data_IF_519205117842
#
_entry.id   IF_519205117842
#
_cell.length_a   1.000
_cell.length_b   1.000
_cell.length_c   1.000
_cell.angle_alpha   90.00
_cell.angle_beta   90.00
_cell.angle_gamma   90.00
#
_symmetry.space_group_name_H-M   'P 1'
#
loop_
_entity.id
_entity.type
_entity.pdbx_description
1 polymer ?
#
# COMPACT_ATOMS: atom_id res chain seq x y z
N UNK A 1 -16.22 10.97 -15.38
CA UNK A 1 -16.20 10.29 -14.27
C UNK A 1 -15.84 10.98 -13.11
N UNK A 2 -14.85 10.84 -12.70
CA UNK A 2 -14.80 11.23 -11.25
C UNK A 2 -13.52 12.41 -11.20
N UNK A 3 -13.35 12.99 -12.04
CA UNK A 3 -12.79 14.61 -12.18
C UNK A 3 -14.18 15.38 -12.80
N UNK A 4 -15.15 14.96 -13.26
CA UNK A 4 -15.86 15.72 -13.27
C UNK A 4 -16.96 15.48 -12.56
N UNK A 5 -16.73 15.01 -11.75
CA UNK A 5 -18.14 15.14 -10.73
C UNK A 5 -17.39 15.32 -9.52
N UNK A 6 -15.95 15.06 -8.95
CA UNK A 6 -15.72 15.38 -7.90
C UNK A 6 -14.13 16.45 -7.99
N UNK A 7 -14.01 17.17 -9.05
CA UNK A 7 -12.76 17.69 -8.97
C UNK A 7 -11.17 17.34 -8.84
N UNK A 8 -10.75 16.07 -8.36
CA UNK A 8 -9.89 15.39 -8.24
C UNK A 8 -9.67 14.41 -9.80
N UNK A 9 -8.56 14.06 -9.77
CA UNK A 9 -7.54 13.16 -10.88
C UNK A 9 -7.06 11.40 -10.19
N UNK A 10 -8.03 10.71 -10.83
CA UNK A 10 -7.35 9.55 -9.69
C UNK A 10 -6.12 9.19 -10.11
N UNK A 11 -5.64 9.01 -9.05
CA UNK A 11 -3.45 8.41 -9.15
C UNK A 11 -3.71 7.75 -9.16
N UNK A 12 -4.42 6.68 -8.09
CA UNK A 12 -4.27 5.35 -7.48
C UNK A 12 -4.96 4.56 -7.99
N UNK A 13 -4.79 2.95 -8.20
CA UNK A 13 -5.74 2.19 -8.70
C UNK A 13 -6.00 1.13 -7.73
N UNK A 14 -6.89 0.56 -7.62
CA UNK A 14 -7.50 -0.64 -7.10
C UNK A 14 -8.02 -2.03 -7.75
N UNK A 15 -6.82 -2.82 -8.18
CA UNK A 15 -6.72 -4.15 -8.95
C UNK A 15 -8.43 -4.69 -8.32
N UNK A 16 -9.86 -4.85 -8.76
CA UNK A 16 -10.71 -5.21 -8.49
C UNK A 16 -10.61 -6.79 -8.33
N UNK A 17 -10.86 -7.35 -6.95
CA UNK A 17 -10.43 -8.70 -6.11
C UNK A 17 -9.15 -9.10 -6.41
N UNK A 18 -8.26 -7.99 -6.59
CA UNK A 18 -6.58 -8.08 -6.75
C UNK A 18 -5.54 -8.97 -7.84
N UNK A 19 -7.07 -9.13 -8.57
CA UNK A 19 -6.99 -9.60 -10.18
C UNK A 19 -5.87 -8.42 -10.79
N UNK A 20 -4.97 -9.03 -11.80
CA UNK A 20 -3.62 -8.41 -12.44
C UNK A 20 -3.98 -8.78 -13.47
N UNK A 21 -4.90 -9.75 -14.25
CA UNK A 21 -4.47 -10.66 -15.30
C UNK A 21 -6.00 -9.96 -16.41
N UNK A 22 -6.14 -10.36 -17.43
CA UNK A 22 -7.07 -10.42 -18.32
C UNK A 22 -6.76 -11.35 -19.41
N UNK A 23 -7.84 -11.52 -19.83
CA UNK A 23 -7.73 -13.47 -21.03
C UNK A 23 -8.67 -14.68 -20.05
N UNK A 24 -8.05 -16.23 -21.02
CA UNK A 24 -7.97 -16.99 -20.05
C UNK A 24 -6.71 -17.85 -20.75
N UNK A 25 -6.56 -18.85 -19.69
CA UNK A 25 -5.82 -19.81 -20.75
C UNK A 25 -4.14 -19.20 -20.89
N UNK A 26 -3.91 -20.11 -22.15
CA UNK A 26 -2.30 -19.53 -22.73
C UNK A 26 -2.81 -17.83 -23.35
N UNK A 27 -3.79 -17.58 -23.33
CA UNK A 27 -4.37 -16.19 -23.64
C UNK A 27 -4.54 -14.50 -22.50
N UNK A 28 -3.96 -15.37 -21.39
CA UNK A 28 -3.59 -14.13 -20.45
C UNK A 28 -2.71 -13.59 -20.47
N UNK A 29 -3.00 -12.29 -19.94
CA UNK A 29 -2.10 -11.01 -20.03
C UNK A 29 -2.05 -10.57 -18.53
N UNK A 30 -0.93 -9.89 -18.03
CA UNK A 30 -1.13 -9.08 -17.19
C UNK A 30 -1.73 -7.70 -17.51
N UNK A 31 -2.44 -6.63 -16.96
CA UNK A 31 -2.48 -5.42 -17.14
C UNK A 31 -1.90 -4.51 -16.24
N UNK A 32 -1.54 -4.87 -15.53
CA UNK A 32 -0.04 -3.90 -13.92
C UNK A 32 0.92 -3.24 -15.36
N UNK A 33 1.18 -3.49 -16.63
CA UNK A 33 1.94 -2.22 -17.48
C UNK A 33 0.70 -1.22 -17.73
N UNK A 34 -0.47 -1.52 -18.19
CA UNK A 34 -0.75 -0.63 -18.28
C UNK A 34 -1.28 0.77 -16.94
N UNK A 35 -1.87 -0.11 -15.71
CA UNK A 35 -1.91 0.79 -14.44
C UNK A 35 -0.51 1.34 -14.04
N UNK A 36 0.25 0.56 -14.67
CA UNK A 36 2.04 1.32 -14.52
C UNK A 36 2.07 2.76 -15.33
N UNK A 37 1.10 2.78 -16.10
CA UNK A 37 1.56 4.11 -17.30
C UNK A 37 0.57 5.38 -17.17
N UNK A 38 -0.51 4.42 -16.20
CA UNK A 38 -1.74 5.36 -15.96
C UNK A 38 -1.71 5.72 -14.40
N UNK A 39 -1.16 5.20 -13.77
CA UNK A 39 -1.57 5.39 -12.44
C UNK A 39 -0.29 5.77 -11.15
N UNK A 40 0.09 6.42 -10.49
CA UNK A 40 1.27 6.30 -9.75
C UNK A 40 1.31 5.32 -8.87
N UNK A 41 0.20 4.61 -8.32
CA UNK A 41 0.00 3.36 -7.66
C UNK A 41 -1.04 2.50 -8.06
N UNK A 42 -0.91 1.17 -7.92
CA UNK A 42 -1.78 0.20 -8.35
C UNK A 42 -1.71 -0.77 -6.69
N UNK A 43 -2.78 -1.21 -6.49
CA UNK A 43 -3.01 -2.17 -4.94
C UNK A 43 -3.79 -3.29 -5.48
N UNK A 44 -3.15 -4.48 -5.36
CA UNK A 44 -4.06 -5.88 -4.54
C UNK A 44 -5.50 -5.81 -3.74
N UNK A 45 -5.19 -7.03 -3.32
CA UNK A 45 -6.62 -7.42 -2.45
C UNK A 45 -5.91 -8.74 -1.79
N UNK A 46 -6.62 -9.38 -0.42
CA UNK A 46 -6.07 -10.26 0.11
C UNK A 46 -4.83 -10.75 0.25
N UNK A 47 -3.94 -9.68 -0.54
CA UNK A 47 -2.43 -10.38 -0.09
C UNK A 47 -2.13 -11.21 1.37
N UNK A 48 -0.50 -11.19 1.53
CA UNK A 48 -0.10 -11.66 2.34
C UNK A 48 0.81 -11.30 3.56
N UNK A 49 1.30 -10.43 2.87
CA UNK A 49 2.41 -9.43 3.07
C UNK A 49 2.29 -7.71 3.15
N UNK A 50 2.87 -6.63 4.12
CA UNK A 50 3.53 -5.68 3.85
C UNK A 50 4.57 -5.31 2.94
N UNK A 51 4.40 -3.92 2.68
CA UNK A 51 5.52 -3.80 0.83
C UNK A 51 6.72 -3.49 1.74
N UNK A 52 7.62 -3.95 0.73
CA UNK A 52 9.37 -3.43 1.23
C UNK A 52 9.24 -2.16 0.57
N UNK A 53 9.70 -1.08 1.29
CA UNK A 53 9.64 0.41 0.61
C UNK A 53 11.30 0.27 -0.46
N UNK A 54 11.99 -0.50 -0.40
CA UNK A 54 13.31 -0.85 -1.49
C UNK A 54 12.47 -0.92 -2.53
N UNK A 55 11.96 -2.62 -2.24
CA UNK A 55 11.49 -3.66 -3.46
C UNK A 55 10.36 -3.29 -4.13
N UNK A 56 9.19 -3.18 -3.18
CA UNK A 56 7.55 -2.78 -4.28
C UNK A 56 7.32 -2.34 -5.39
N UNK A 57 6.86 -3.18 -6.17
CA UNK A 57 6.22 -2.02 -7.66
C UNK A 57 5.24 -1.44 -6.90
N UNK A 58 5.50 -0.22 -7.05
CA UNK A 58 4.40 0.91 -7.51
C UNK A 58 3.15 0.60 -7.82
N UNK A 59 3.15 0.07 -9.03
CA UNK A 59 1.94 -0.28 -9.99
C UNK A 59 1.07 -2.09 -9.19
N UNK A 60 2.14 -2.07 -8.34
CA UNK A 60 1.47 -3.72 -7.97
C UNK A 60 1.86 -3.98 -6.38
N UNK A 61 1.34 -2.79 -5.45
CA UNK A 61 1.54 -3.06 -4.27
C UNK A 61 0.48 -4.36 -3.44
N UNK A 62 0.98 -4.68 -2.52
CA UNK A 62 0.08 -5.70 -1.50
C UNK A 62 -0.71 -5.11 -0.34
N UNK A 63 -2.07 -5.76 -0.54
CA UNK A 63 -3.30 -4.55 0.32
C UNK A 63 -3.95 -5.92 1.10
N UNK A 64 -3.68 -5.60 2.44
CA UNK A 64 -4.12 -6.46 3.38
C UNK A 64 -5.24 -6.54 3.96
N UNK A 65 -6.48 -7.32 4.35
CA UNK A 65 -7.65 -7.83 4.88
C UNK A 65 -7.50 -6.76 5.88
N UNK A 66 -8.71 -5.45 6.12
CA UNK A 66 -9.11 -4.97 7.42
C UNK A 66 -10.46 -5.47 7.94
N UNK A 67 -11.08 -6.03 6.61
CA UNK A 67 -12.71 -6.45 7.32
C UNK A 67 -12.74 -7.58 8.27
N UNK A 68 -13.85 -7.36 9.15
CA UNK A 68 -13.74 -8.40 10.18
C UNK A 68 -12.66 -8.33 11.24
N UNK A 69 -11.75 -8.01 10.47
CA UNK A 69 -10.60 -7.77 11.90
C UNK A 69 -10.68 -7.10 13.09
N UNK A 70 -10.17 -7.67 14.20
CA UNK A 70 -9.98 -6.63 15.71
C UNK A 70 -8.92 -5.57 15.65
N UNK A 71 -9.22 -4.82 16.61
CA UNK A 71 -7.64 -3.89 16.35
C UNK A 71 -6.38 -4.71 17.26
N UNK A 72 -6.68 -5.99 17.80
CA UNK A 72 -5.59 -6.91 18.15
C UNK A 72 -4.57 -7.65 17.04
N UNK A 73 -5.50 -7.95 16.43
CA UNK A 73 -5.14 -8.84 14.67
C UNK A 73 -4.46 -7.20 13.74
N UNK A 74 -4.80 -6.76 13.71
CA UNK A 74 -4.22 -5.08 13.06
C UNK A 74 -3.16 -4.86 13.51
N UNK A 75 -3.04 -4.63 15.25
CA UNK A 75 -2.13 -4.32 15.61
C UNK A 75 -1.00 -5.27 15.16
N UNK A 76 -1.04 -6.69 15.63
CA UNK A 76 0.04 -7.55 14.81
C UNK A 76 0.41 -7.54 13.77
N UNK A 77 -0.08 -7.18 12.88
CA UNK A 77 0.13 -6.88 11.51
C UNK A 77 0.96 -5.62 11.24
N UNK A 78 0.36 -4.52 11.87
CA UNK A 78 0.96 -3.49 12.25
C UNK A 78 2.44 -3.36 12.80
N UNK A 79 2.72 -3.91 14.04
CA UNK A 79 3.98 -4.36 14.60
C UNK A 79 4.99 -5.70 13.85
N UNK A 80 4.28 -6.18 12.97
CA UNK A 80 5.02 -7.16 12.14
C UNK A 80 5.88 -6.05 11.32
N UNK A 81 5.14 -4.95 10.27
CA UNK A 81 5.06 -4.26 9.43
C UNK A 81 6.69 -3.53 9.80
N UNK A 82 6.21 -2.45 11.19
CA UNK A 82 7.51 -1.97 11.93
C UNK A 82 8.80 -2.66 12.41
N UNK A 83 8.08 -3.98 12.74
CA UNK A 83 9.68 -4.65 13.12
C UNK A 83 10.81 -5.03 11.63
N UNK A 84 10.01 -4.77 10.56
CA UNK A 84 10.58 -5.48 9.27
C UNK A 84 10.93 -4.34 8.56
N UNK A 85 10.76 -3.01 9.22
CA UNK A 85 10.90 -1.63 8.38
C UNK A 85 9.79 -1.33 7.03
N UNK A 86 8.74 -2.20 6.62
CA UNK A 86 7.89 -2.63 6.23
C UNK A 86 6.37 -1.33 6.33
N UNK A 87 6.09 -1.20 4.99
CA UNK A 87 4.76 -0.27 5.36
C UNK A 87 3.21 -1.30 5.11
N UNK A 88 2.34 -1.17 5.60
CA UNK A 88 1.19 -2.28 5.40
C UNK A 88 0.49 -1.12 4.89
N UNK A 89 -0.68 -1.99 3.84
CA UNK A 89 -1.95 -0.94 3.38
C UNK A 89 -3.21 -1.92 3.94
N UNK A 90 -3.95 -1.19 4.63
CA UNK A 90 -5.32 -1.63 5.03
C UNK A 90 -6.25 -1.85 3.80
N UNK A 91 -7.14 -2.81 3.83
CA UNK A 91 -7.96 -2.68 2.66
C UNK A 91 -9.45 -3.30 3.29
N UNK A 92 -10.51 -2.31 3.53
CA UNK A 92 -11.94 -2.58 3.57
C UNK A 92 -12.94 -2.10 2.36
N UNK A 93 -14.00 -2.73 2.45
CA UNK A 93 -14.91 -2.65 1.53
C UNK A 93 -16.04 -1.66 1.95
N UNK A 94 -16.33 -1.37 3.10
CA UNK A 94 -17.12 -1.00 3.57
C UNK A 94 -16.93 -0.51 5.22
N UNK A 95 -16.99 0.46 6.02
CA UNK A 95 -17.24 0.72 6.99
C UNK A 95 -18.65 0.72 7.71
N UNK A 96 -18.87 -0.13 9.35
CA UNK A 96 -19.90 -0.05 9.85
C UNK A 96 -19.69 -0.54 11.25
N UNK A 97 -20.76 -0.65 12.27
CA UNK A 97 -20.44 -1.51 13.42
C UNK A 97 -20.72 -3.24 13.21
N UNK A 98 -21.21 -3.88 12.16
CA UNK A 98 -21.11 -5.16 12.15
C UNK A 98 -21.27 -5.18 10.27
N UNK A 99 -21.06 -6.17 9.61
CA UNK A 99 -21.57 -6.73 7.99
C UNK A 99 -20.71 -7.80 7.59
N UNK A 100 -20.86 -8.26 6.23
CA UNK A 100 -19.90 -8.52 5.66
C UNK A 100 -19.02 -8.14 4.79
N UNK A 101 -17.68 -8.29 4.78
CA UNK A 101 -16.58 -7.13 3.92
C UNK A 101 -17.03 -5.79 4.76
N UNK A 102 -16.99 -5.70 6.26
CA UNK A 102 -17.29 -4.27 7.07
C UNK A 102 -16.06 -4.07 7.74
N UNK A 103 -15.51 -2.89 7.42
CA UNK A 103 -14.17 -2.81 8.79
C UNK A 103 -14.98 -2.33 9.57
N UNK A 104 -14.77 -2.37 10.83
CA UNK A 104 -15.46 -2.11 12.28
C UNK A 104 -15.13 -0.75 12.27
N UNK A 105 -15.81 0.05 13.11
CA UNK A 105 -15.73 1.52 13.33
C UNK A 105 -14.54 1.10 14.25
N UNK A 106 -14.94 0.80 15.30
CA UNK A 106 -14.49 0.13 16.03
C UNK A 106 -12.92 -0.05 16.28
N UNK A 107 -12.53 -0.85 15.13
CA UNK A 107 -10.85 -1.22 14.47
C UNK A 107 -10.74 -0.13 14.25
N UNK A 108 -11.72 0.78 13.25
CA UNK A 108 -10.97 1.82 12.61
C UNK A 108 -10.36 3.13 13.55
N UNK A 109 -11.35 3.06 14.49
CA UNK A 109 -11.00 4.05 15.71
C UNK A 109 -9.54 4.12 16.50
N UNK A 110 -9.64 2.68 16.67
CA UNK A 110 -8.54 1.82 17.63
C UNK A 110 -7.23 2.40 17.05
N UNK A 111 -6.87 1.48 15.43
CA UNK A 111 -6.28 2.07 14.55
C UNK A 111 -5.40 3.44 14.90
N UNK A 112 -6.61 4.46 14.51
CA UNK A 112 -6.05 5.81 14.54
C UNK A 112 -5.66 6.51 15.62
N UNK A 113 -6.05 5.85 16.77
CA UNK A 113 -5.64 6.21 18.19
C UNK A 113 -4.27 5.68 18.55
N UNK A 114 -4.00 4.61 18.34
CA UNK A 114 -3.15 3.69 18.33
C UNK A 114 -1.63 4.26 17.27
N UNK A 115 -1.99 4.95 16.29
CA UNK A 115 -1.30 6.03 15.18
C UNK A 115 -0.92 7.40 15.33
N UNK A 116 -1.93 7.86 15.91
CA UNK A 116 -1.47 9.32 16.85
C UNK A 116 -0.63 9.59 17.51
N UNK A 117 -0.77 8.39 18.73
CA UNK A 117 0.30 8.69 20.03
C UNK A 117 1.57 8.11 19.29
N UNK A 118 2.68 9.33 19.45
CA UNK A 118 3.94 9.34 18.97
C UNK A 118 4.68 8.75 19.74
N UNK A 119 4.30 7.86 20.49
CA UNK A 119 5.16 6.81 21.57
C UNK A 119 5.29 5.44 20.50
N UNK A 120 3.97 5.49 19.62
CA UNK A 120 4.11 3.97 19.13
C UNK A 120 4.96 4.71 17.68
N UNK A 121 5.07 5.26 17.19
CA UNK A 121 6.28 5.49 16.21
C UNK A 121 5.64 5.30 14.40
N UNK A 122 4.36 5.66 14.35
CA UNK A 122 3.52 5.04 13.38
C UNK A 122 3.26 6.07 12.98
N UNK A 123 3.50 6.20 11.31
CA UNK A 123 3.27 6.86 10.01
C UNK A 123 1.69 6.64 9.63
N UNK A 124 0.54 6.95 9.73
CA UNK A 124 -0.44 6.93 8.69
C UNK A 124 -1.23 7.82 8.18
N UNK A 125 -1.14 7.61 6.69
CA UNK A 125 -1.53 8.26 6.30
C UNK A 125 -2.56 7.78 4.23
N UNK A 126 -2.47 8.14 3.32
CA UNK A 126 -3.20 7.62 2.11
C UNK A 126 -2.03 6.79 1.26
N UNK A 127 -2.53 6.34 0.90
CA UNK A 127 -1.38 5.03 -0.34
C UNK A 127 -0.25 6.30 -0.83
N UNK A 128 -1.09 7.46 -1.76
CA UNK A 128 -0.32 9.03 -2.32
C UNK A 128 0.89 8.85 -1.96
N UNK A 129 0.48 9.49 -0.77
CA UNK A 129 1.62 10.35 0.17
C UNK A 129 2.54 9.17 0.67
N UNK A 130 2.26 8.40 1.23
CA UNK A 130 3.45 7.18 1.06
C UNK A 130 4.16 6.95 0.17
N UNK A 131 3.85 6.75 -0.73
CA UNK A 131 4.45 6.36 -2.08
C UNK A 131 5.21 7.44 -3.06
N UNK A 132 4.73 8.64 -2.74
CA UNK A 132 5.56 9.48 -2.79
C UNK A 132 6.74 9.70 -2.28
N UNK A 133 6.49 9.55 -0.54
CA UNK A 133 7.88 9.68 0.09
C UNK A 133 8.65 8.49 -0.21
N UNK A 134 8.44 7.21 -0.44
CA UNK A 134 9.40 5.79 -0.66
C UNK A 134 9.90 6.31 -1.95
N UNK A 135 9.11 6.69 -3.36
CA UNK A 135 9.62 6.99 -4.44
C UNK A 135 10.88 8.02 -4.19
N UNK A 136 10.55 9.00 -3.92
CA UNK A 136 11.34 10.38 -3.11
C UNK A 136 12.95 9.62 -2.56
N UNK A 137 12.60 8.84 -1.47
CA UNK A 137 13.68 8.52 -0.77
C UNK A 137 14.97 7.53 -1.93
N UNK A 138 13.93 6.56 -2.27
CA UNK A 138 14.63 5.50 -3.10
C UNK A 138 15.56 6.45 -4.29
N UNK A 139 15.64 7.55 -4.99
CA UNK A 139 15.94 8.32 -5.54
C UNK A 139 16.83 9.09 -5.53
N UNK A 140 17.04 9.41 -4.14
CA UNK A 140 18.16 10.07 -3.31
C UNK A 140 19.39 9.08 -2.68
N UNK A 141 18.71 7.81 -2.62
CA UNK A 141 19.51 6.98 -1.93
C UNK A 141 20.32 6.52 -3.56
N UNK A 142 19.32 6.00 -4.76
CA UNK A 142 20.36 5.72 -5.90
C UNK A 142 21.61 6.94 -6.81
N UNK A 143 21.03 8.27 -6.26
CA UNK A 143 21.79 9.50 -6.58
C UNK A 143 22.73 9.62 -5.49
N UNK A 144 22.81 9.25 -4.48
CA UNK A 144 24.05 9.10 -3.33
C UNK A 144 25.17 7.99 -3.75
N UNK A 145 24.69 6.66 -3.74
CA UNK A 145 25.87 5.53 -3.74
C UNK A 145 26.32 6.07 -5.91
N UNK A 146 25.81 6.59 -6.81
CA UNK A 146 25.99 6.92 -7.87
C UNK A 146 27.16 8.22 -7.74
N UNK A 147 27.32 8.94 -6.51
CA UNK A 147 28.25 10.01 -6.56
C UNK A 147 28.89 9.91 -5.60
N UNK A 148 29.38 8.14 -5.07
CA UNK A 148 30.23 8.19 -4.16
C UNK A 148 30.66 6.86 -5.29
N UNK A 149 32.09 7.45 -5.32
CA UNK A 149 33.44 7.08 -6.11
C UNK A 149 33.49 5.16 -5.78
N UNK A 150 33.79 4.23 -6.28
CA UNK A 150 34.05 3.09 -5.50
C UNK A 150 35.70 3.35 -5.44
N UNK A 151 35.91 3.43 -4.23
CA UNK A 151 37.13 3.20 -3.55
C UNK A 151 37.63 1.51 -3.56
N UNK A 152 38.77 1.48 -4.88
CA UNK A 152 38.75 0.25 -5.70
C UNK A 152 39.87 0.13 -4.74
N UNK A 153 40.47 -0.69 -3.56
CA UNK A 153 41.39 -0.96 -2.90
C UNK A 153 42.41 -1.68 -3.83
N UNK A 154 43.54 -1.67 -4.30
CA UNK A 154 44.44 -2.74 -4.75
C UNK A 154 45.09 -2.92 -3.92
#
# INVERSE_FOLDING_TARGET
>A
VIRDSLGVDAVSFSYPCGQTFVGRGANTKSYVPVVASLFETGRGWLDEAPNDPEFCDMAQLMGMELDGKSFSEIKALIDSAKRTGKWLILVGHEMNDKGEQTSLLTTLEAICKYAMDPANEIWIDNVQNIASYIKQNRSETASTEAATPATTAY
#
